data_IF_507377039555
#
_entry.id   IF_507377039555
#
_cell.length_a   1.000
_cell.length_b   1.000
_cell.length_c   1.000
_cell.angle_alpha   90.00
_cell.angle_beta   90.00
_cell.angle_gamma   90.00
#
_symmetry.space_group_name_H-M   'P 1'
#
loop_
_entity.id
_entity.type
_entity.pdbx_description
1 polymer ?
#
# COMPACT_ATOMS: atom_id res chain seq x y z
N UNK A 1 35.43 -14.76 -17.71
CA UNK A 1 34.16 -14.00 -18.60
C UNK A 1 33.65 -14.59 -18.03
N UNK A 2 32.87 -15.22 -17.41
CA UNK A 2 32.02 -16.38 -16.97
C UNK A 2 31.79 -15.44 -15.19
N UNK A 3 33.33 -15.37 -14.78
CA UNK A 3 32.88 -14.57 -13.55
C UNK A 3 32.28 -13.13 -13.53
N UNK A 4 33.02 -12.25 -14.41
CA UNK A 4 32.28 -11.14 -14.51
C UNK A 4 30.59 -10.77 -15.37
N UNK A 5 30.32 -11.62 -15.78
CA UNK A 5 28.85 -11.53 -15.83
C UNK A 5 28.12 -12.10 -14.53
N UNK A 6 28.68 -13.06 -13.95
CA UNK A 6 27.59 -13.87 -12.83
C UNK A 6 27.93 -12.62 -11.85
N UNK A 7 29.33 -11.82 -11.67
CA UNK A 7 28.96 -10.71 -10.65
C UNK A 7 28.36 -10.01 -11.15
N UNK A 8 28.50 -9.30 -12.17
CA UNK A 8 27.33 -8.17 -12.72
C UNK A 8 25.79 -8.78 -12.45
N UNK A 9 25.58 -9.91 -12.61
CA UNK A 9 24.37 -10.49 -12.21
C UNK A 9 23.57 -10.49 -11.29
N UNK A 10 24.42 -10.56 -9.97
CA UNK A 10 24.99 -10.82 -8.72
C UNK A 10 24.39 -8.90 -7.91
N UNK A 11 25.10 -8.37 -8.87
CA UNK A 11 25.26 -7.29 -8.21
C UNK A 11 24.18 -6.07 -8.68
N UNK A 12 23.40 -6.60 -9.78
CA UNK A 12 21.82 -6.49 -10.09
C UNK A 12 20.74 -7.06 -9.35
N UNK A 13 20.76 -8.10 -8.72
CA UNK A 13 20.13 -8.70 -7.92
C UNK A 13 20.04 -8.45 -6.85
N UNK A 14 21.58 -7.87 -6.26
CA UNK A 14 21.50 -7.26 -4.45
C UNK A 14 20.78 -5.95 -4.52
N UNK A 15 21.07 -4.98 -6.37
CA UNK A 15 20.72 -3.77 -6.19
C UNK A 15 19.27 -3.53 -5.91
N UNK A 16 18.02 -4.91 -6.42
CA UNK A 16 16.45 -4.91 -6.68
C UNK A 16 16.18 -5.25 -5.72
N UNK A 17 17.18 -6.08 -4.84
CA UNK A 17 16.41 -6.17 -3.24
C UNK A 17 16.55 -4.78 -2.33
N UNK A 18 17.92 -4.08 -2.63
CA UNK A 18 17.91 -3.25 -1.88
C UNK A 18 16.78 -2.28 -2.43
N UNK A 19 16.53 -1.69 -3.48
CA UNK A 19 15.74 -1.08 -3.99
C UNK A 19 14.42 -1.35 -3.62
N UNK A 20 13.76 -2.95 -3.20
CA UNK A 20 12.48 -3.35 -2.83
C UNK A 20 12.36 -2.80 -1.19
N UNK A 21 13.70 -3.15 -0.87
CA UNK A 21 13.59 -3.05 0.81
C UNK A 21 13.28 -1.63 1.27
N UNK A 22 13.69 -0.50 0.34
CA UNK A 22 13.64 0.70 0.24
C UNK A 22 12.48 1.41 -0.22
N UNK A 23 11.45 0.70 -0.69
CA UNK A 23 10.23 0.36 -1.45
C UNK A 23 9.21 0.80 -0.04
N UNK A 24 9.46 -0.72 0.64
CA UNK A 24 8.84 -1.08 1.23
C UNK A 24 9.00 -0.28 2.89
N UNK A 25 9.61 0.61 2.96
CA UNK A 25 10.45 0.82 4.12
C UNK A 25 9.37 2.46 3.68
N UNK A 26 9.14 2.85 2.41
CA UNK A 26 8.61 3.88 1.87
C UNK A 26 6.94 3.84 2.22
N UNK A 27 6.92 3.26 1.85
CA UNK A 27 5.35 2.37 2.11
C UNK A 27 4.85 2.53 3.45
N UNK A 28 5.85 1.65 4.23
CA UNK A 28 5.27 1.49 5.53
C UNK A 28 5.04 3.35 6.33
N UNK A 29 5.70 4.21 5.41
CA UNK A 29 4.99 5.67 5.94
C UNK A 29 4.90 6.13 5.25
N UNK A 30 3.69 5.70 4.00
CA UNK A 30 3.28 6.43 3.12
C UNK A 30 1.48 6.27 3.34
N UNK A 31 1.00 7.78 3.76
CA UNK A 31 -0.03 7.05 4.69
C UNK A 31 -1.28 7.20 3.33
N UNK A 32 -2.61 6.58 3.49
CA UNK A 32 -3.42 6.99 2.44
C UNK A 32 -4.72 7.38 3.39
N UNK A 33 -5.57 7.51 3.08
CA UNK A 33 -7.03 8.44 3.71
C UNK A 33 -8.33 7.48 3.01
N UNK A 34 -8.58 6.16 3.82
CA UNK A 34 -10.08 6.03 3.46
C UNK A 34 -11.17 6.94 4.11
N UNK A 35 -12.25 6.45 2.98
CA UNK A 35 -13.93 7.41 3.68
C UNK A 35 -14.74 6.86 3.60
N UNK A 36 -15.59 7.14 4.42
CA UNK A 36 -17.36 6.21 3.92
C UNK A 36 -18.07 7.29 4.34
N UNK A 37 -19.89 7.53 4.25
CA UNK A 37 -20.30 8.42 4.02
C UNK A 37 -20.40 9.97 3.78
N UNK A 38 -19.91 10.22 2.77
CA UNK A 38 -19.31 11.24 1.90
C UNK A 38 -18.14 12.31 3.40
N UNK A 39 -17.34 11.54 4.08
CA UNK A 39 -17.06 12.02 4.85
C UNK A 39 -16.75 12.17 5.90
N UNK A 40 -17.87 11.17 6.72
CA UNK A 40 -18.40 11.37 8.10
C UNK A 40 -17.47 10.55 9.14
N UNK A 41 -17.20 9.70 8.24
CA UNK A 41 -15.62 8.35 8.54
C UNK A 41 -14.89 8.77 7.53
N UNK A 42 -13.39 8.95 8.38
CA UNK A 42 -12.17 9.37 7.73
C UNK A 42 -11.58 8.24 8.35
N UNK A 43 -10.27 7.30 7.85
CA UNK A 43 -9.67 6.52 8.24
C UNK A 43 -8.25 6.68 7.54
N UNK A 44 -7.15 7.08 8.45
CA UNK A 44 -5.96 7.32 7.77
C UNK A 44 -5.12 6.22 8.04
N UNK A 45 -4.16 5.23 7.03
CA UNK A 45 -3.38 4.15 7.00
C UNK A 45 -2.19 4.11 6.09
N UNK A 46 -1.27 3.20 6.45
CA UNK A 46 -0.21 3.47 6.27
C UNK A 46 -0.62 2.45 4.96
N UNK A 47 0.85 2.27 4.34
CA UNK A 47 0.56 1.29 3.05
C UNK A 47 0.91 -0.08 3.32
N UNK A 48 1.41 -0.32 4.51
CA UNK A 48 1.38 -1.69 5.43
C UNK A 48 0.43 -2.03 6.09
N UNK A 49 -0.78 -1.24 6.04
CA UNK A 49 -2.07 -1.29 6.41
C UNK A 49 -1.94 -1.42 8.22
N UNK A 50 -0.95 0.04 8.81
CA UNK A 50 -1.24 -0.13 10.31
C UNK A 50 -2.15 1.47 10.34
N UNK A 51 -3.11 1.28 10.96
CA UNK A 51 -4.00 2.62 11.63
C UNK A 51 -3.25 3.62 12.10
N UNK A 52 -3.20 4.84 11.46
CA UNK A 52 -2.46 5.56 12.15
C UNK A 52 -4.11 6.64 12.87
N UNK A 53 -5.23 7.38 12.48
CA UNK A 53 -6.04 7.37 12.79
C UNK A 53 -7.26 7.44 12.46
N UNK A 54 -8.47 7.34 13.04
CA UNK A 54 -9.88 7.55 12.67
C UNK A 54 -10.61 8.64 13.44
N UNK A 55 -11.61 9.44 12.12
CA UNK A 55 -11.81 11.12 12.44
C UNK A 55 -12.97 10.45 12.32
N UNK A 56 -14.28 10.89 13.20
CA UNK A 56 -15.53 10.27 13.08
C UNK A 56 -16.58 11.92 13.32
N UNK A 57 -17.47 12.34 12.65
CA UNK A 57 -18.23 12.88 12.71
C UNK A 57 -18.60 13.30 13.92
N UNK A 58 -19.08 14.11 14.80
CA UNK A 58 -19.62 14.28 16.10
C UNK A 58 -21.11 13.80 16.00
N UNK A 59 -21.80 14.23 14.72
CA UNK A 59 -23.22 14.03 14.31
C UNK A 59 -23.64 12.32 14.36
N UNK A 60 -22.95 11.50 13.85
CA UNK A 60 -22.69 10.08 14.20
C UNK A 60 -22.94 9.35 15.38
N UNK A 61 -22.53 10.54 16.32
CA UNK A 61 -22.51 9.94 17.76
C UNK A 61 -24.25 9.70 18.87
N UNK A 62 -24.93 10.81 18.02
CA UNK A 62 -26.32 10.92 18.22
C UNK A 62 -27.21 10.17 17.16
N UNK A 63 -26.51 9.10 16.57
CA UNK A 63 -27.61 8.19 15.50
C UNK A 63 -27.32 6.68 16.05
N UNK A 64 -27.59 5.96 14.58
CA UNK A 64 -27.67 5.04 15.23
C UNK A 64 -26.35 4.29 15.29
N UNK A 65 -25.85 3.33 16.35
CA UNK A 65 -24.76 2.86 16.46
C UNK A 65 -24.83 1.84 15.75
N UNK A 66 -25.51 0.70 15.01
CA UNK A 66 -25.08 0.32 13.71
C UNK A 66 -24.51 0.80 12.51
N UNK A 67 -25.14 1.74 12.41
CA UNK A 67 -24.99 2.75 10.99
C UNK A 67 -23.30 3.68 11.15
N UNK A 68 -22.90 3.66 12.47
CA UNK A 68 -21.62 3.87 13.04
C UNK A 68 -20.59 3.18 12.46
N UNK A 69 -20.70 1.71 12.69
CA UNK A 69 -20.42 0.59 12.94
C UNK A 69 -19.85 0.34 11.30
N UNK A 70 -20.67 0.19 10.54
CA UNK A 70 -20.82 -0.03 9.05
C UNK A 70 -20.11 1.08 8.57
N UNK A 71 -19.75 2.51 8.71
CA UNK A 71 -19.70 3.23 7.99
C UNK A 71 -17.73 3.32 8.78
N UNK A 72 -17.41 2.91 9.56
CA UNK A 72 -16.51 2.63 9.67
C UNK A 72 -15.46 1.30 9.40
N UNK A 73 -16.50 0.24 8.77
CA UNK A 73 -15.76 -0.91 8.57
C UNK A 73 -15.76 -0.53 7.01
N UNK A 74 -16.46 0.62 6.69
CA UNK A 74 -16.27 0.54 4.89
C UNK A 74 -15.45 2.03 4.88
N UNK A 75 -15.16 2.42 5.92
CA UNK A 75 -14.02 3.51 5.68
C UNK A 75 -12.57 2.65 5.57
N UNK A 76 -12.41 1.94 6.60
CA UNK A 76 -10.80 1.03 7.02
C UNK A 76 -11.52 0.05 5.59
N UNK A 77 -11.86 -0.48 4.96
CA UNK A 77 -11.93 -0.92 3.80
C UNK A 77 -11.61 -0.20 2.26
N UNK A 78 -12.16 1.02 2.18
CA UNK A 78 -11.78 1.76 1.47
C UNK A 78 -10.22 2.30 1.35
N UNK A 79 -9.67 2.87 2.95
CA UNK A 79 -8.66 2.52 3.14
C UNK A 79 -7.23 1.53 2.84
N UNK A 80 -7.86 0.02 2.99
CA UNK A 80 -6.95 -0.74 2.71
C UNK A 80 -7.24 -0.81 0.93
N UNK A 81 -8.12 -0.40 0.03
CA UNK A 81 -8.16 -1.00 -0.95
C UNK A 81 -7.64 0.25 -1.77
N UNK A 82 -7.03 1.80 -1.39
CA UNK A 82 -6.20 2.84 -1.21
C UNK A 82 -5.11 2.40 -1.15
N UNK A 83 -4.61 1.87 -0.33
CA UNK A 83 -3.16 1.07 0.47
C UNK A 83 -2.83 0.06 -0.68
N UNK A 84 -3.51 -0.70 -1.08
CA UNK A 84 -3.07 -1.37 -2.03
C UNK A 84 -2.35 -1.05 -3.02
N UNK A 85 -3.43 -0.16 -3.71
CA UNK A 85 -3.43 0.63 -5.19
C UNK A 85 -2.02 1.50 -5.22
N UNK A 86 -2.02 2.11 -4.15
CA UNK A 86 -0.74 2.73 -4.16
C UNK A 86 0.72 1.83 -4.01
N UNK A 87 0.66 0.94 -3.17
CA UNK A 87 1.87 -0.24 -3.42
C UNK A 87 1.55 -0.82 -4.29
N UNK A 88 0.68 -1.04 -5.18
CA UNK A 88 0.76 -1.39 -6.56
C UNK A 88 1.67 -1.01 -7.45
N UNK A 89 1.45 0.81 -7.43
CA UNK A 89 1.84 2.08 -8.76
C UNK A 89 3.13 2.04 -8.20
N UNK A 90 3.49 1.78 -6.46
CA UNK A 90 5.12 1.94 -6.47
C UNK A 90 5.79 0.11 -6.74
N UNK A 91 5.27 -0.59 -7.17
CA UNK A 91 5.89 -1.54 -7.03
C UNK A 91 6.13 -1.96 -8.52
N UNK A 92 4.96 -1.45 -9.48
CA UNK A 92 4.86 -1.48 -11.03
C UNK A 92 6.12 -0.34 -11.25
N UNK A 93 6.33 0.83 -10.98
CA UNK A 93 7.05 1.39 -10.38
C UNK A 93 8.98 0.97 -10.75
N UNK A 94 9.08 0.01 -9.28
CA UNK A 94 10.29 -0.34 -9.52
C UNK A 94 10.35 -1.33 -10.52
N UNK A 95 9.68 -2.04 -11.11
CA UNK A 95 9.80 -3.24 -12.13
C UNK A 95 9.48 -2.79 -13.54
N UNK A 96 9.37 -1.76 -13.82
CA UNK A 96 8.67 -1.04 -14.92
C UNK A 96 9.65 -1.17 -16.00
N UNK A 97 11.17 -1.14 -15.85
CA UNK A 97 12.50 -1.09 -16.20
C UNK A 97 12.85 -2.92 -16.67
N UNK A 98 12.41 -3.48 -15.70
CA UNK A 98 12.63 -5.41 -15.94
C UNK A 98 12.08 -6.08 -17.56
N UNK A 99 12.95 -6.49 -17.63
CA UNK A 99 12.17 -7.55 -18.89
C UNK A 99 11.58 -9.03 -18.17
N UNK A 100 10.12 -8.70 -17.92
CA UNK A 100 9.70 -9.83 -17.13
C UNK A 100 8.79 -10.87 -18.46
N UNK A 101 9.11 -12.37 -18.00
CA UNK A 101 8.42 -13.37 -19.08
C UNK A 101 6.80 -13.42 -19.04
N UNK A 102 5.86 -12.81 -20.28
CA UNK A 102 4.77 -13.30 -20.39
C UNK A 102 3.96 -14.25 -18.85
N UNK A 103 3.13 -13.74 -18.31
CA UNK A 103 2.64 -14.39 -17.35
C UNK A 103 3.36 -14.40 -15.80
N UNK A 104 4.36 -13.80 -16.04
CA UNK A 104 5.10 -13.51 -14.85
C UNK A 104 4.46 -13.16 -13.74
N UNK A 105 4.29 -12.95 -12.33
CA UNK A 105 3.59 -12.34 -11.21
C UNK A 105 4.13 -12.14 -10.40
N UNK A 106 4.39 -10.99 -9.60
CA UNK A 106 4.85 -10.58 -8.35
C UNK A 106 4.69 -11.25 -7.42
N UNK A 107 5.11 -11.63 -6.23
CA UNK A 107 4.45 -12.49 -5.19
C UNK A 107 3.83 -10.77 -4.03
N UNK A 108 3.39 -9.98 -4.73
CA UNK A 108 2.74 -8.99 -3.68
C UNK A 108 2.05 -8.14 -4.61
#
# INVERSE_FOLDING_TARGET
>A
MMKNQLAGLMKQAQQMQDNMKKAQEELAQTEVEGQAGAGLVKVVMTCRHDVKRVSIDPSLLADDKDMLEDLVAAAMNDAVRRAEATSQEKMAGLTAGLPMPPGFKLPF
#
